data_IF_570238717948
#
_entry.id   IF_570238717948
#
_cell.length_a   1.000
_cell.length_b   1.000
_cell.length_c   1.000
_cell.angle_alpha   90.00
_cell.angle_beta   90.00
_cell.angle_gamma   90.00
#
_symmetry.space_group_name_H-M   'P 1'
#
loop_
_entity.id
_entity.type
_entity.pdbx_description
1 polymer ?
#
# COMPACT_ATOMS: atom_id res chain seq x y z
N UNK A 1 -1.78 27.01 13.08
CA UNK A 1 -3.32 27.30 11.93
C UNK A 1 -4.08 25.99 11.77
N UNK A 2 -5.38 25.88 11.53
CA UNK A 2 -6.22 24.83 11.11
C UNK A 2 -5.84 24.61 9.61
N UNK A 3 -6.82 23.98 9.01
CA UNK A 3 -7.12 23.46 7.60
C UNK A 3 -7.81 23.44 6.96
N UNK A 4 -8.32 24.47 5.66
CA UNK A 4 -9.83 24.20 5.28
C UNK A 4 -9.62 23.53 4.04
N UNK A 5 -10.45 22.76 4.65
CA UNK A 5 -9.85 20.75 3.26
C UNK A 5 -10.82 21.29 2.06
N UNK A 6 -11.72 22.54 1.86
CA UNK A 6 -12.33 22.76 0.68
C UNK A 6 -11.38 23.69 -0.20
N UNK A 7 -10.70 25.18 0.55
CA UNK A 7 -9.71 25.80 0.05
C UNK A 7 -8.15 25.14 -0.33
N UNK A 8 -7.97 23.88 0.99
CA UNK A 8 -6.70 23.37 0.33
C UNK A 8 -5.63 24.15 1.11
N UNK A 9 -6.10 25.26 2.29
CA UNK A 9 -4.95 26.05 2.77
C UNK A 9 -5.03 26.19 4.12
N UNK A 10 -3.86 26.25 4.50
CA UNK A 10 -3.66 26.79 5.91
C UNK A 10 -4.41 28.14 6.45
N UNK A 11 -5.50 28.09 7.43
CA UNK A 11 -6.44 29.11 7.69
C UNK A 11 -5.89 29.20 9.27
N UNK A 12 -6.26 30.79 9.75
CA UNK A 12 -6.35 31.05 11.01
C UNK A 12 -7.45 30.47 11.46
N UNK A 13 -7.51 29.79 13.06
CA UNK A 13 -8.81 29.27 13.40
C UNK A 13 -8.91 30.78 14.33
N UNK A 14 -11.01 30.84 14.37
CA UNK A 14 -11.07 31.57 15.76
C UNK A 14 -12.14 31.11 16.51
N UNK A 15 -11.96 30.98 17.91
CA UNK A 15 -12.89 30.84 18.73
C UNK A 15 -14.80 31.46 18.55
N UNK A 16 -15.70 31.31 19.20
CA UNK A 16 -17.04 31.65 18.98
C UNK A 16 -17.08 33.48 18.99
N UNK A 17 -15.87 33.70 19.62
CA UNK A 17 -15.46 35.50 19.95
C UNK A 17 -14.69 35.95 19.22
N UNK A 18 -14.65 35.36 17.94
CA UNK A 18 -13.28 35.60 17.13
C UNK A 18 -11.81 36.20 17.62
N UNK A 19 -11.80 35.18 18.57
CA UNK A 19 -10.55 35.42 19.44
C UNK A 19 -9.60 34.41 18.48
N UNK A 20 -8.28 34.51 18.28
CA UNK A 20 -7.30 33.61 17.93
C UNK A 20 -7.31 32.40 18.61
N UNK A 21 -7.01 30.95 17.76
CA UNK A 21 -6.87 29.72 18.40
C UNK A 21 -5.32 28.92 17.62
N UNK A 22 -4.54 29.56 18.24
CA UNK A 22 -2.93 28.37 17.83
C UNK A 22 -3.45 27.25 18.32
N UNK A 23 -3.19 26.37 17.57
CA UNK A 23 -2.92 24.98 16.86
C UNK A 23 -1.17 24.58 16.31
N UNK A 24 -0.91 24.11 16.85
CA UNK A 24 0.46 23.37 16.58
C UNK A 24 1.07 21.88 16.65
N UNK A 25 0.54 21.04 15.94
CA UNK A 25 0.95 19.88 16.07
C UNK A 25 2.53 19.26 15.44
N UNK A 26 2.81 18.06 16.11
CA UNK A 26 4.08 17.38 15.33
C UNK A 26 4.16 17.48 14.35
N UNK A 27 5.25 16.34 13.91
CA UNK A 27 5.38 15.95 12.54
C UNK A 27 5.70 14.67 12.35
N UNK A 28 4.97 14.12 11.66
CA UNK A 28 5.03 12.08 12.24
C UNK A 28 6.58 11.75 12.04
N UNK A 29 6.47 10.39 12.83
CA UNK A 29 8.20 9.93 13.63
C UNK A 29 8.79 11.16 14.82
N UNK A 30 8.06 12.43 15.08
CA UNK A 30 9.09 12.89 16.22
C UNK A 30 10.06 13.83 15.30
N UNK A 31 9.71 14.17 13.89
CA UNK A 31 10.62 14.92 12.95
C UNK A 31 10.37 16.36 13.56
N UNK A 32 10.07 16.64 13.78
CA UNK A 32 9.50 18.30 14.81
C UNK A 32 8.56 18.28 15.19
N UNK A 33 9.13 18.83 16.49
CA UNK A 33 7.95 18.86 17.93
C UNK A 33 7.62 20.52 18.10
N UNK A 34 6.34 20.55 18.40
CA UNK A 34 5.61 21.93 19.02
C UNK A 34 6.52 22.43 20.12
N UNK A 35 7.14 23.59 20.03
CA UNK A 35 7.64 24.47 21.52
C UNK A 35 6.88 25.64 21.00
N UNK A 36 6.24 25.53 21.94
CA UNK A 36 5.37 26.87 22.62
C UNK A 36 5.80 27.66 24.17
N UNK A 37 6.02 29.42 23.60
CA UNK A 37 5.80 29.80 24.88
C UNK A 37 4.66 30.97 24.69
N UNK A 38 4.00 30.54 26.39
CA UNK A 38 3.06 31.31 26.77
C UNK A 38 3.58 32.10 27.56
N UNK A 39 3.42 33.74 27.03
CA UNK A 39 3.74 35.07 28.22
C UNK A 39 2.59 35.20 28.99
N UNK A 40 2.29 35.60 29.91
CA UNK A 40 0.77 36.32 30.69
C UNK A 40 1.85 37.12 31.44
N UNK A 41 1.09 38.59 31.17
CA UNK A 41 1.37 39.24 31.95
C UNK A 41 -0.27 39.95 32.70
N UNK A 42 0.29 39.99 34.23
CA UNK A 42 -1.35 40.46 35.00
C UNK A 42 -2.00 42.45 33.96
N UNK A 43 -2.72 42.50 33.81
CA UNK A 43 -3.38 43.83 33.80
C UNK A 43 -4.32 43.86 34.96
N UNK A 44 -4.43 44.83 35.71
CA UNK A 44 -4.78 44.91 37.16
C UNK A 44 -5.75 45.63 36.88
N UNK A 45 -5.96 46.77 36.04
CA UNK A 45 -6.99 47.56 34.81
C UNK A 45 -8.08 46.53 34.59
N UNK A 46 -7.77 45.35 33.74
CA UNK A 46 -8.73 44.75 33.04
C UNK A 46 -9.25 43.43 34.06
N UNK A 47 -8.94 43.48 35.29
CA UNK A 47 -8.70 42.44 36.15
C UNK A 47 -8.35 40.77 35.29
N UNK A 48 -7.40 41.23 34.47
CA UNK A 48 -6.98 40.04 33.72
C UNK A 48 -5.53 40.00 32.98
N UNK A 49 -5.30 38.44 32.06
CA UNK A 49 -4.13 38.80 31.94
C UNK A 49 -4.34 38.55 30.56
N UNK A 50 -2.91 40.13 30.04
CA UNK A 50 -3.22 39.70 28.70
C UNK A 50 -1.74 38.77 28.51
N UNK A 51 -1.94 37.83 26.63
CA UNK A 51 -1.75 36.85 26.65
C UNK A 51 -0.77 37.01 25.38
N UNK A 52 0.60 36.70 25.47
CA UNK A 52 1.46 36.21 24.15
C UNK A 52 1.72 35.10 23.53
N UNK A 53 1.38 34.48 22.87
CA UNK A 53 2.18 33.34 22.32
C UNK A 53 2.67 33.50 21.27
N UNK A 54 4.22 32.56 21.81
CA UNK A 54 5.20 32.28 20.33
C UNK A 54 5.59 31.30 20.66
N UNK A 55 5.47 30.15 19.34
CA UNK A 55 5.26 28.45 18.65
C UNK A 55 6.15 28.56 17.92
N UNK A 56 6.78 27.49 17.73
CA UNK A 56 7.23 26.76 16.00
C UNK A 56 7.51 25.42 16.29
N UNK A 57 8.16 24.88 15.29
CA UNK A 57 8.25 23.55 15.03
C UNK A 57 9.26 23.82 14.92
N UNK A 58 10.45 22.40 16.46
CA UNK A 58 11.63 22.44 16.51
C UNK A 58 12.36 21.80 15.73
N UNK A 59 12.98 21.33 14.69
CA UNK A 59 13.35 19.94 13.85
C UNK A 59 14.51 18.96 15.12
N UNK A 60 14.15 17.95 15.16
CA UNK A 60 14.64 16.86 16.43
C UNK A 60 15.87 16.28 15.94
N UNK A 61 16.10 16.54 14.29
CA UNK A 61 17.69 15.81 13.26
C UNK A 61 18.73 16.76 14.27
N UNK A 62 18.51 18.32 14.60
CA UNK A 62 19.38 19.41 15.30
C UNK A 62 19.87 18.82 16.96
N UNK A 63 19.26 17.60 17.72
CA UNK A 63 19.61 17.54 19.09
C UNK A 63 20.56 15.74 19.12
N UNK A 64 21.43 15.77 19.84
CA UNK A 64 22.01 14.55 19.92
C UNK A 64 20.65 13.34 20.87
N UNK A 65 21.19 12.42 20.94
CA UNK A 65 20.20 11.39 21.32
C UNK A 65 20.62 11.65 23.33
N UNK A 66 19.49 11.45 24.18
CA UNK A 66 20.10 11.42 25.61
C UNK A 66 20.90 10.08 25.44
N UNK A 67 22.23 10.21 26.58
CA UNK A 67 22.88 8.87 26.43
C UNK A 67 22.42 8.11 27.41
N UNK A 68 21.43 8.62 28.18
CA UNK A 68 21.03 7.58 29.18
C UNK A 68 19.77 6.93 29.15
N UNK A 69 18.53 7.71 28.33
CA UNK A 69 17.84 7.11 27.14
C UNK A 69 18.16 5.54 26.13
N UNK A 70 19.61 6.32 25.39
CA UNK A 70 19.68 5.49 24.46
C UNK A 70 20.45 3.81 25.32
N UNK A 71 21.12 3.69 26.81
CA UNK A 71 21.79 3.25 27.06
C UNK A 71 20.77 2.46 28.01
N UNK A 72 18.92 2.99 28.44
CA UNK A 72 18.38 2.38 28.73
C UNK A 72 17.53 1.33 27.68
N UNK A 73 17.85 1.10 26.81
CA UNK A 73 16.61 0.94 25.55
C UNK A 73 17.43 -0.26 24.98
N UNK A 74 19.24 0.08 24.93
CA UNK A 74 20.04 -1.04 24.34
C UNK A 74 19.61 -2.02 24.31
N UNK A 75 19.47 -2.99 25.53
CA UNK A 75 19.42 -4.10 25.74
C UNK A 75 17.98 -4.78 25.14
N UNK A 76 16.99 -3.96 24.85
CA UNK A 76 15.87 -4.27 24.35
C UNK A 76 15.74 -4.42 22.41
N UNK A 77 16.99 -2.93 22.16
CA UNK A 77 17.50 -2.76 20.31
C UNK A 77 18.23 -3.68 20.17
N UNK A 78 19.50 -4.40 20.95
CA UNK A 78 19.85 -5.81 20.63
C UNK A 78 19.51 -6.81 20.63
N UNK A 79 18.28 -7.13 21.59
CA UNK A 79 17.39 -8.65 21.12
C UNK A 79 16.42 -8.46 20.22
N UNK A 80 15.67 -7.30 19.82
CA UNK A 80 15.13 -7.11 18.28
C UNK A 80 15.85 -7.07 17.31
N UNK A 81 17.37 -6.71 17.73
CA UNK A 81 18.24 -6.21 16.05
C UNK A 81 18.55 -8.50 16.09
N UNK A 82 18.92 -8.81 17.05
CA UNK A 82 19.02 -10.59 16.93
C UNK A 82 17.90 -11.32 16.39
N UNK A 83 16.85 -10.81 16.59
CA UNK A 83 15.45 -11.45 16.22
C UNK A 83 15.51 -10.85 14.50
N UNK A 84 15.32 -9.76 14.00
CA UNK A 84 15.34 -9.47 13.15
C UNK A 84 16.01 -9.70 12.14
N UNK A 85 17.40 -10.60 12.54
CA UNK A 85 18.47 -10.63 11.83
C UNK A 85 18.63 -12.61 11.48
N UNK A 86 17.62 -13.33 12.20
CA UNK A 86 17.66 -14.24 12.21
C UNK A 86 17.38 -15.03 10.79
N UNK A 87 18.13 -15.94 10.50
CA UNK A 87 17.58 -16.38 9.28
C UNK A 87 15.98 -17.35 8.92
N UNK A 88 15.45 -17.14 8.31
CA UNK A 88 14.04 -18.12 7.44
C UNK A 88 14.61 -18.75 6.20
N UNK A 89 15.14 -18.78 5.66
CA UNK A 89 15.13 -19.69 4.69
C UNK A 89 16.27 -18.75 3.31
N UNK A 90 15.88 -19.28 2.18
CA UNK A 90 16.81 -19.11 1.08
C UNK A 90 15.91 -18.70 -0.08
N UNK A 91 16.34 -17.42 -1.14
CA UNK A 91 15.63 -17.65 -2.64
C UNK A 91 16.42 -17.20 -3.55
N UNK A 92 16.60 -17.61 -4.52
CA UNK A 92 17.48 -17.41 -6.00
C UNK A 92 16.43 -16.43 -6.29
N UNK A 93 17.80 -15.52 -6.83
CA UNK A 93 17.46 -14.05 -7.34
C UNK A 93 17.50 -12.80 -6.60
N UNK A 94 16.74 -11.93 -6.56
CA UNK A 94 16.61 -10.88 -5.67
C UNK A 94 15.13 -10.34 -6.82
N UNK A 95 14.17 -9.83 -6.04
CA UNK A 95 12.59 -9.14 -6.90
C UNK A 95 12.40 -7.88 -5.82
N UNK A 96 12.30 -7.05 -6.83
CA UNK A 96 11.78 -5.31 -6.65
C UNK A 96 10.36 -5.61 -6.90
N UNK A 97 9.74 -4.68 -5.70
CA UNK A 97 8.10 -3.25 -6.15
C UNK A 97 8.29 -3.07 -7.45
N UNK A 98 9.16 -2.25 -7.85
CA UNK A 98 9.31 -1.57 -9.08
C UNK A 98 8.15 -2.13 -10.25
N UNK A 99 8.81 -3.12 -10.35
CA UNK A 99 8.49 -3.94 -11.68
C UNK A 99 6.45 -4.12 -11.50
N UNK A 100 6.30 -4.13 -10.22
CA UNK A 100 4.69 -4.30 -9.86
C UNK A 100 3.71 -2.95 -10.41
N UNK A 101 4.35 -1.79 -10.31
CA UNK A 101 4.16 -0.49 -10.75
C UNK A 101 3.39 -0.98 -12.55
N UNK A 102 4.10 -1.60 -13.35
CA UNK A 102 4.00 -1.63 -14.43
C UNK A 102 3.32 -2.60 -15.15
N UNK A 103 3.13 -3.83 -14.52
CA UNK A 103 2.35 -4.85 -15.17
C UNK A 103 2.86 -6.45 -13.59
N UNK A 104 2.55 -7.45 -14.09
CA UNK A 104 2.97 -8.71 -13.61
C UNK A 104 4.41 -8.83 -13.06
N UNK A 105 4.64 -9.17 -11.47
CA UNK A 105 5.93 -9.36 -11.19
C UNK A 105 5.93 -10.13 -10.12
N UNK A 106 6.90 -10.85 -9.59
CA UNK A 106 7.54 -11.70 -9.21
C UNK A 106 7.39 -11.29 -7.80
N UNK A 107 7.27 -10.41 -7.00
CA UNK A 107 7.46 -9.70 -6.08
C UNK A 107 5.84 -9.67 -5.32
N UNK A 108 4.88 -9.39 -6.34
CA UNK A 108 3.36 -9.37 -6.08
C UNK A 108 2.92 -11.02 -5.98
N UNK A 109 3.58 -11.55 -6.60
CA UNK A 109 3.14 -13.34 -7.54
C UNK A 109 3.74 -14.11 -6.48
N UNK A 110 4.99 -13.33 -5.48
CA UNK A 110 5.14 -14.67 -4.51
C UNK A 110 4.08 -14.21 -3.47
N UNK A 111 3.57 -13.01 -3.15
CA UNK A 111 2.56 -12.97 -2.29
C UNK A 111 0.82 -13.91 -2.55
N UNK A 112 1.01 -13.49 -3.86
CA UNK A 112 -0.62 -13.74 -3.92
C UNK A 112 -0.12 -15.78 -4.25
N UNK A 113 1.15 -16.35 -4.25
CA UNK A 113 1.55 -18.31 -4.40
C UNK A 113 1.48 -18.27 -2.83
N UNK A 114 1.94 -17.59 -1.86
CA UNK A 114 1.49 -17.53 -0.51
C UNK A 114 0.12 -17.59 0.11
N UNK A 115 -0.86 -16.97 -0.41
CA UNK A 115 -2.02 -16.58 -0.20
C UNK A 115 -3.37 -17.51 -0.12
N UNK A 116 -2.55 -18.42 -1.37
CA UNK A 116 -3.50 -19.35 -2.26
C UNK A 116 -2.99 -20.41 -1.36
N UNK A 117 -1.32 -20.90 -1.21
CA UNK A 117 -0.97 -22.12 -0.69
C UNK A 117 -2.06 -22.14 0.43
N UNK A 118 -1.25 -20.96 1.42
CA UNK A 118 -1.99 -21.37 3.05
C UNK A 118 -3.74 -21.21 2.63
N UNK A 119 -4.03 -20.84 1.85
CA UNK A 119 -5.61 -20.94 1.63
C UNK A 119 -6.22 -22.30 1.79
N UNK A 120 -5.30 -23.55 1.11
CA UNK A 120 -5.29 -25.11 0.97
C UNK A 120 -5.15 -25.69 2.04
N UNK A 121 -4.85 -25.48 3.20
CA UNK A 121 -4.33 -25.41 4.47
C UNK A 121 -5.61 -25.87 5.44
N UNK A 122 -6.42 -26.26 6.18
CA UNK A 122 -7.36 -26.39 6.70
C UNK A 122 -7.16 -25.84 8.28
N UNK A 123 -5.79 -25.79 8.47
CA UNK A 123 -5.41 -25.30 9.81
C UNK A 123 -5.27 -24.04 9.66
N UNK A 124 -5.50 -23.45 8.74
CA UNK A 124 -5.10 -21.70 8.54
C UNK A 124 -6.30 -21.39 9.10
N UNK A 125 -7.94 -22.49 9.16
CA UNK A 125 -8.92 -21.48 9.47
C UNK A 125 -9.36 -20.32 8.15
N UNK A 126 -8.82 -20.63 6.75
CA UNK A 126 -9.42 -20.28 5.55
C UNK A 126 -10.13 -21.26 4.75
N UNK A 127 -11.26 -20.92 3.81
CA UNK A 127 -11.60 -21.82 2.78
C UNK A 127 -10.73 -21.68 1.81
N UNK A 128 -10.33 -22.99 0.56
CA UNK A 128 -9.38 -22.95 0.03
C UNK A 128 -10.06 -22.29 -1.57
N UNK A 129 -8.55 -20.80 -1.49
CA UNK A 129 -8.94 -19.61 -2.23
C UNK A 129 -8.92 -19.99 -3.57
N UNK A 130 -10.14 -20.04 -4.80
CA UNK A 130 -9.70 -19.76 -6.23
C UNK A 130 -8.42 -18.64 -7.02
N UNK A 131 -9.33 -17.66 -6.06
CA UNK A 131 -8.86 -16.10 -6.70
C UNK A 131 -8.00 -15.60 -5.52
N UNK A 132 -6.52 -14.79 -5.60
CA UNK A 132 -6.03 -14.19 -4.66
C UNK A 132 -6.10 -12.57 -5.05
N UNK A 133 -6.09 -11.50 -4.32
CA UNK A 133 -5.83 -10.60 -4.16
C UNK A 133 -4.41 -9.97 -3.80
N UNK A 134 -3.80 -8.98 -4.47
CA UNK A 134 -2.69 -8.68 -3.67
C UNK A 134 -2.45 -6.78 -4.42
N UNK A 135 -1.95 -6.25 -3.41
CA UNK A 135 -1.15 -4.88 -3.62
C UNK A 135 0.26 -4.69 -3.29
N UNK A 136 1.08 -4.39 -4.28
CA UNK A 136 2.44 -4.06 -3.79
C UNK A 136 2.34 -2.99 -2.89
N UNK A 137 2.64 -3.26 -1.45
CA UNK A 137 2.94 -2.11 0.04
C UNK A 137 3.96 -1.63 0.01
N UNK A 138 4.88 -1.17 -0.62
CA UNK A 138 5.83 -0.49 -0.81
C UNK A 138 5.95 0.33 -2.25
N UNK A 139 6.82 1.13 -2.12
CA UNK A 139 7.40 1.75 -3.41
C UNK A 139 8.23 1.21 -4.20
N UNK A 140 9.14 0.69 -3.18
CA UNK A 140 10.54 0.90 -3.94
C UNK A 140 10.98 -0.32 -2.54
N UNK A 141 10.34 -2.02 -2.35
CA UNK A 141 10.78 -2.76 -1.48
C UNK A 141 11.86 -3.41 -2.29
N UNK A 142 12.85 -4.25 -1.84
CA UNK A 142 13.60 -5.51 -2.20
C UNK A 142 13.75 -6.83 -1.31
N UNK A 143 13.75 -7.88 -1.77
CA UNK A 143 13.90 -9.06 -0.73
C UNK A 143 15.26 -10.00 -2.23
N UNK A 144 15.79 -10.86 -1.64
CA UNK A 144 15.99 -10.59 0.04
C UNK A 144 17.13 -9.33 0.11
N UNK A 145 17.58 -8.93 1.36
CA UNK A 145 18.33 -8.21 1.41
C UNK A 145 19.92 -8.59 1.65
N UNK A 146 19.98 -9.64 1.68
CA UNK A 146 21.46 -10.13 1.38
C UNK A 146 21.95 -10.78 0.30
N UNK A 147 22.95 -10.37 0.39
CA UNK A 147 23.71 -10.93 -1.25
C UNK A 147 23.81 -12.25 -1.49
N UNK A 148 23.95 -13.18 -0.81
CA UNK A 148 23.98 -14.23 -0.83
C UNK A 148 21.99 -15.45 -0.66
N UNK A 149 21.67 -14.29 -0.97
CA UNK A 149 20.03 -15.08 -1.00
C UNK A 149 19.50 -15.69 0.45
N UNK A 150 20.32 -15.41 1.43
CA UNK A 150 19.71 -15.08 2.79
C UNK A 150 18.34 -14.44 3.25
N UNK A 151 17.39 -14.78 3.49
CA UNK A 151 16.07 -14.33 3.81
C UNK A 151 15.97 -14.50 5.51
N UNK A 152 15.95 -13.44 5.64
CA UNK A 152 15.79 -12.91 7.21
C UNK A 152 14.30 -12.61 7.81
N UNK A 153 13.84 -12.28 9.04
CA UNK A 153 12.88 -11.59 9.79
C UNK A 153 12.41 -10.41 8.94
N UNK A 154 13.84 -9.72 9.08
CA UNK A 154 13.71 -8.42 8.56
C UNK A 154 13.41 -8.17 7.00
N UNK A 155 13.40 -9.20 6.37
CA UNK A 155 12.78 -9.09 4.75
C UNK A 155 11.27 -9.33 5.07
N UNK A 156 10.58 -10.05 5.77
CA UNK A 156 9.51 -10.01 6.17
C UNK A 156 8.73 -8.62 6.20
N UNK A 157 9.27 -7.47 6.53
CA UNK A 157 8.85 -6.32 6.69
C UNK A 157 9.01 -5.57 5.66
N UNK A 158 9.74 -5.95 4.45
CA UNK A 158 9.89 -5.66 3.00
C UNK A 158 9.06 -6.16 2.11
N UNK A 159 8.58 -7.30 2.59
CA UNK A 159 7.72 -8.13 1.69
C UNK A 159 6.44 -7.93 2.44
N UNK A 160 6.19 -7.27 2.98
CA UNK A 160 4.56 -7.23 3.40
C UNK A 160 4.52 -5.91 4.85
N UNK A 161 4.61 -5.26 4.80
CA UNK A 161 4.29 -3.78 5.92
C UNK A 161 3.24 -3.71 6.99
N UNK A 162 2.52 -4.36 6.41
CA UNK A 162 1.04 -4.06 7.49
C UNK A 162 0.98 -5.13 7.89
N UNK A 163 0.24 -5.11 9.33
CA UNK A 163 -0.15 -6.18 10.19
C UNK A 163 -1.70 -6.73 9.46
N UNK A 164 -2.01 -6.72 8.41
CA UNK A 164 -3.29 -7.27 8.06
C UNK A 164 -3.13 -8.90 8.00
N UNK A 165 -4.38 -9.51 8.66
CA UNK A 165 -4.75 -10.98 8.54
C UNK A 165 -4.93 -10.89 6.87
N UNK A 166 -4.93 -12.78 6.59
CA UNK A 166 -5.50 -13.12 5.73
C UNK A 166 -7.07 -13.80 6.09
N UNK A 167 -8.20 -13.05 5.12
CA UNK A 167 -9.17 -13.47 4.60
C UNK A 167 -8.96 -14.52 3.51
N UNK A 168 -10.49 -15.22 3.30
CA UNK A 168 -11.54 -15.55 2.39
C UNK A 168 -12.36 -14.91 2.62
N UNK A 169 -13.16 -14.85 1.62
CA UNK A 169 -14.47 -14.58 1.17
C UNK A 169 -14.83 -14.88 0.28
N UNK A 170 -16.26 -14.87 0.00
CA UNK A 170 -17.33 -15.20 -1.41
C UNK A 170 -17.63 -13.90 -1.73
N UNK A 171 -17.37 -14.01 -3.32
CA UNK A 171 -17.71 -13.31 -4.42
C UNK A 171 -18.23 -13.53 -5.56
N UNK A 172 -18.88 -13.35 -6.67
CA UNK A 172 -19.32 -13.31 -8.09
C UNK A 172 -18.30 -13.12 -8.81
N UNK A 173 -18.11 -13.82 -9.95
CA UNK A 173 -17.14 -13.32 -11.19
C UNK A 173 -17.09 -12.20 -11.38
N UNK A 174 -17.99 -11.39 -11.65
CA UNK A 174 -18.96 -10.03 -11.93
C UNK A 174 -17.92 -8.42 -10.70
N UNK A 175 -18.29 -9.31 -9.66
CA UNK A 175 -17.57 -8.43 -8.50
C UNK A 175 -16.16 -9.08 -8.49
N UNK A 176 -15.59 -9.95 -8.70
CA UNK A 176 -13.87 -10.01 -8.89
C UNK A 176 -13.72 -9.24 -9.90
N UNK A 177 -14.20 -8.92 -11.75
CA UNK A 177 -13.91 -8.39 -12.26
C UNK A 177 -14.20 -6.68 -11.64
N UNK A 178 -15.06 -6.08 -11.52
CA UNK A 178 -15.26 -4.90 -11.13
C UNK A 178 -13.93 -4.43 -9.92
N UNK A 179 -13.68 -5.10 -9.01
CA UNK A 179 -13.11 -4.82 -8.21
C UNK A 179 -11.60 -4.48 -8.92
N UNK A 180 -11.37 -5.78 -9.84
CA UNK A 180 -10.04 -5.29 -11.12
C UNK A 180 -10.43 -3.73 -11.33
N UNK A 181 -11.51 -3.96 -12.52
CA UNK A 181 -11.65 -2.65 -12.72
C UNK A 181 -11.39 -1.20 -12.29
N UNK A 182 -11.86 -1.42 -11.04
CA UNK A 182 -11.78 -0.42 -10.09
C UNK A 182 -10.61 -0.20 -9.35
N UNK A 183 -9.35 -1.12 -9.19
CA UNK A 183 -7.79 -0.91 -9.02
C UNK A 183 -7.71 -0.22 -10.26
N UNK A 184 -7.36 -0.71 -11.78
CA UNK A 184 -6.80 -0.42 -13.13
C UNK A 184 -7.38 1.05 -12.83
N UNK A 185 -8.15 1.58 -12.95
CA UNK A 185 -8.55 2.62 -13.31
C UNK A 185 -7.67 3.71 -12.67
N UNK A 186 -6.96 3.71 -11.69
CA UNK A 186 -6.55 4.68 -10.67
C UNK A 186 -4.69 4.09 -10.67
N UNK A 187 -4.33 3.37 -11.42
CA UNK A 187 -3.33 2.18 -11.59
C UNK A 187 -2.77 2.36 -13.01
N UNK A 188 -3.69 2.60 -13.83
CA UNK A 188 -3.49 2.44 -15.53
C UNK A 188 -4.50 4.44 -16.34
N UNK A 189 -3.54 4.89 -16.50
CA UNK A 189 -4.54 6.17 -17.44
C UNK A 189 -4.87 5.61 -18.71
N UNK A 190 -5.46 6.30 -19.51
CA UNK A 190 -6.19 5.63 -20.51
C UNK A 190 -5.16 5.92 -21.46
N UNK A 191 -4.48 5.25 -22.13
CA UNK A 191 -3.44 5.52 -22.86
C UNK A 191 -3.78 5.16 -24.41
N UNK A 192 -4.10 5.83 -25.57
CA UNK A 192 -4.66 5.41 -27.09
C UNK A 192 -3.60 5.48 -27.97
N UNK A 193 -2.37 6.38 -27.49
CA UNK A 193 -1.45 6.57 -28.19
C UNK A 193 -0.05 6.77 -27.43
N UNK A 194 1.14 6.97 -28.09
CA UNK A 194 2.19 6.96 -27.47
C UNK A 194 2.55 8.54 -26.66
N UNK A 195 1.97 9.45 -26.93
CA UNK A 195 1.73 10.70 -26.65
C UNK A 195 1.45 10.98 -24.81
N UNK A 196 0.62 9.62 -24.79
CA UNK A 196 0.18 9.47 -23.06
C UNK A 196 1.02 8.62 -22.22
N UNK A 197 0.68 8.83 -20.95
CA UNK A 197 1.23 8.11 -20.02
C UNK A 197 0.66 6.97 -19.71
N UNK A 198 1.46 5.39 -19.25
CA UNK A 198 0.47 4.53 -18.97
C UNK A 198 0.38 4.77 -17.49
N UNK A 199 1.37 5.21 -16.38
CA UNK A 199 0.54 5.27 -15.21
C UNK A 199 -0.07 6.49 -15.26
N UNK A 200 -1.60 6.15 -14.19
CA UNK A 200 -2.04 7.15 -13.70
C UNK A 200 -1.52 8.06 -13.08
N UNK A 201 -1.00 9.37 -13.17
CA UNK A 201 -0.58 10.40 -12.27
C UNK A 201 -1.19 11.14 -12.27
N UNK A 202 -1.29 12.45 -11.11
CA UNK A 202 -2.24 13.36 -10.55
C UNK A 202 -1.73 14.52 -11.50
N UNK A 203 -2.68 15.04 -12.26
CA UNK A 203 -2.43 16.70 -12.37
C UNK A 203 -2.86 17.20 -12.01
N UNK A 204 -2.49 19.13 -12.04
CA UNK A 204 -2.93 20.35 -11.36
C UNK A 204 -4.10 20.50 -12.60
N UNK A 205 -4.75 21.84 -12.50
CA UNK A 205 -5.69 22.65 -12.90
C UNK A 205 -5.22 22.59 -14.22
N UNK A 206 -4.46 22.94 -14.59
CA UNK A 206 -3.89 23.24 -16.21
C UNK A 206 -3.44 22.00 -17.17
N UNK A 207 -3.71 20.73 -16.00
CA UNK A 207 -2.98 19.34 -16.87
C UNK A 207 -1.72 18.69 -16.19
N UNK A 208 -0.95 19.63 -15.71
CA UNK A 208 0.61 19.37 -16.08
C UNK A 208 0.78 18.16 -14.17
N UNK A 209 1.30 17.66 -14.66
CA UNK A 209 2.03 16.40 -13.69
C UNK A 209 2.30 17.04 -12.12
N UNK A 210 1.66 16.53 -10.92
CA UNK A 210 1.98 16.67 -9.90
C UNK A 210 3.14 16.63 -9.08
N UNK A 211 4.33 17.24 -8.98
CA UNK A 211 5.14 16.41 -8.25
C UNK A 211 5.36 16.35 -6.72
N UNK A 212 5.95 15.31 -5.98
CA UNK A 212 6.69 15.49 -4.45
C UNK A 212 8.16 16.45 -4.32
N UNK A 213 7.39 17.50 -3.32
CA UNK A 213 8.99 17.75 -3.41
C UNK A 213 10.31 17.52 -2.45
N UNK A 214 10.24 16.45 -1.65
CA UNK A 214 10.69 15.83 -1.27
C UNK A 214 11.73 14.81 -2.12
N UNK A 215 11.23 14.02 -2.88
CA UNK A 215 11.56 13.10 -3.40
C UNK A 215 11.87 13.12 -5.09
N UNK A 216 10.80 14.26 -5.34
CA UNK A 216 10.98 14.70 -7.26
C UNK A 216 10.51 13.74 -7.73
N UNK A 217 9.75 13.28 -7.43
CA UNK A 217 8.92 11.77 -8.07
C UNK A 217 7.06 12.03 -8.22
N UNK A 218 7.19 12.07 -9.61
CA UNK A 218 6.06 12.35 -9.66
C UNK A 218 4.88 11.47 -9.17
N UNK A 219 3.31 12.25 -8.49
CA UNK A 219 2.33 11.82 -7.85
C UNK A 219 1.69 11.22 -8.77
N UNK A 220 1.31 9.77 -8.21
CA UNK A 220 0.32 8.69 -8.71
C UNK A 220 -1.18 9.25 -8.40
N UNK A 221 -2.38 9.17 -9.41
CA UNK A 221 -3.55 9.66 -8.56
C UNK A 221 -4.21 8.97 -7.34
N UNK A 222 -3.68 7.89 -6.98
CA UNK A 222 -3.93 6.83 -5.60
C UNK A 222 -2.43 6.38 -5.51
N UNK A 223 -1.97 6.06 -4.03
CA UNK A 223 -1.19 5.45 -3.28
C UNK A 223 -1.31 3.87 -3.81
N UNK A 224 0.57 3.57 -4.15
CA UNK A 224 0.29 1.97 -4.71
C UNK A 224 -0.03 0.93 -3.92
N UNK A 225 -0.52 1.37 -2.36
CA UNK A 225 -0.86 0.55 -1.82
C UNK A 225 -2.93 0.25 -1.98
N UNK A 226 -2.97 0.76 -3.17
CA UNK A 226 -4.41 1.24 -3.44
C UNK A 226 -4.65 0.24 -4.70
N UNK A 227 -3.53 0.15 -5.36
CA UNK A 227 -3.95 -1.06 -7.03
C UNK A 227 -3.65 -2.42 -5.99
N UNK A 228 -4.66 -3.49 -6.91
CA UNK A 228 -4.85 -4.94 -6.27
C UNK A 228 -4.54 -5.42 -7.81
N UNK A 229 -3.69 -6.69 -8.33
CA UNK A 229 -3.42 -7.43 -9.18
C UNK A 229 -4.58 -8.72 -8.88
N UNK A 230 -4.80 -9.76 -9.49
CA UNK A 230 -4.87 -11.18 -9.34
C UNK A 230 -3.82 -12.14 -9.22
N UNK A 231 -4.05 -13.30 -8.81
CA UNK A 231 -4.20 -14.40 -9.52
C UNK A 231 -5.19 -15.74 -9.48
N UNK A 232 -5.15 -16.96 -9.48
CA UNK A 232 -6.19 -18.08 -9.93
C UNK A 232 -7.03 -17.37 -10.84
N UNK A 233 -7.10 -16.34 -12.04
CA UNK A 233 -7.84 -16.08 -13.25
C UNK A 233 -6.42 -15.75 -14.31
N UNK A 234 -6.96 -15.80 -15.42
CA UNK A 234 -5.85 -15.30 -16.70
C UNK A 234 -6.76 -14.32 -17.31
N UNK A 235 -5.92 -12.86 -17.50
CA UNK A 235 -6.89 -11.63 -18.11
C UNK A 235 -5.47 -10.75 -18.61
N UNK A 236 -5.80 -10.05 -19.23
CA UNK A 236 -5.25 -8.77 -19.95
C UNK A 236 -5.89 -7.70 -19.46
N UNK A 237 -5.36 -6.38 -19.46
CA UNK A 237 -5.70 -4.80 -19.18
C UNK A 237 -5.57 -3.98 -20.45
N UNK A 238 -5.97 -3.91 -21.15
CA UNK A 238 -6.16 -2.78 -22.40
C UNK A 238 -5.99 -1.60 -22.10
N UNK A 239 -4.82 -0.80 -22.20
CA UNK A 239 -4.90 0.53 -21.44
C UNK A 239 -5.40 1.35 -23.11
N UNK A 240 -6.05 1.65 -23.86
CA UNK A 240 -6.35 1.71 -25.10
C UNK A 240 -7.99 1.76 -24.39
N UNK A 241 -8.26 1.29 -23.30
CA UNK A 241 -9.88 1.28 -22.86
C UNK A 241 -10.31 2.15 -22.23
N UNK A 242 -11.22 2.88 -22.06
CA UNK A 242 -11.91 3.60 -21.22
C UNK A 242 -12.05 3.11 -19.73
N UNK A 243 -12.19 3.89 -18.65
CA UNK A 243 -11.85 3.26 -17.03
C UNK A 243 -13.48 2.41 -17.36
N UNK A 244 -13.29 1.26 -16.70
CA UNK A 244 -14.70 0.05 -16.41
C UNK A 244 -14.57 -0.91 -17.54
N UNK A 245 -13.42 -0.41 -18.79
CA UNK A 245 -13.58 -1.65 -19.91
C UNK A 245 -11.91 -2.13 -20.38
N UNK A 246 -11.12 -1.32 -19.01
CA UNK A 246 -9.97 -2.08 -19.14
C UNK A 246 -9.81 -3.75 -19.14
N UNK A 247 -10.12 -4.34 -18.14
CA UNK A 247 -10.20 -5.64 -17.19
C UNK A 247 -11.16 -6.40 -18.87
N UNK A 248 -10.44 -7.51 -19.14
CA UNK A 248 -10.95 -9.01 -19.67
C UNK A 248 -10.48 -9.92 -19.13
N UNK A 249 -10.96 -11.17 -18.20
CA UNK A 249 -10.88 -11.90 -17.42
C UNK A 249 -10.99 -13.48 -18.75
N UNK A 250 -10.06 -14.25 -19.15
CA UNK A 250 -9.85 -14.82 -20.30
C UNK A 250 -10.58 -16.59 -19.37
N UNK A 251 -9.86 -16.89 -18.80
CA UNK A 251 -10.18 -18.19 -17.87
C UNK A 251 -9.69 -18.19 -16.27
N UNK A 252 -9.92 -19.01 -15.85
CA UNK A 252 -8.96 -19.57 -14.34
C UNK A 252 -7.78 -20.03 -14.93
N UNK A 253 -7.25 -19.89 -13.89
CA UNK A 253 -5.61 -20.54 -14.61
C UNK A 253 -5.25 -21.96 -13.90
N UNK A 254 -6.58 -22.82 -13.69
CA UNK A 254 -6.69 -24.16 -13.18
C UNK A 254 -7.04 -24.80 -14.77
N UNK A 255 -7.77 -23.87 -15.52
CA UNK A 255 -8.42 -24.71 -16.44
C UNK A 255 -9.62 -24.47 -16.78
N UNK A 256 -10.35 -24.21 -15.46
CA UNK A 256 -12.07 -23.94 -15.78
C UNK A 256 -12.56 -22.57 -16.61
N UNK A 257 -13.68 -22.77 -16.93
CA UNK A 257 -14.26 -21.12 -17.53
C UNK A 257 -14.23 -20.08 -16.52
N UNK A 258 -14.25 -19.07 -16.78
CA UNK A 258 -14.21 -18.03 -15.86
C UNK A 258 -15.95 -17.55 -16.33
N UNK A 259 -16.88 -17.45 -15.43
CA UNK A 259 -18.41 -17.42 -15.35
C UNK A 259 -18.58 -15.94 -14.46
N UNK A 260 -18.96 -14.79 -14.81
CA UNK A 260 -19.44 -13.39 -14.15
C UNK A 260 -20.82 -14.04 -12.85
N UNK A 261 -21.22 -14.98 -13.49
CA UNK A 261 -22.08 -15.17 -12.73
C UNK A 261 -22.28 -15.85 -11.80
N UNK A 262 -21.12 -16.87 -11.36
CA UNK A 262 -20.51 -17.69 -10.39
C UNK A 262 -19.88 -17.49 -9.80
N UNK A 263 -19.87 -17.83 -8.23
CA UNK A 263 -19.24 -17.19 -7.24
C UNK A 263 -18.07 -18.28 -6.55
N UNK A 264 -17.15 -17.23 -6.67
CA UNK A 264 -15.29 -17.84 -6.29
C UNK A 264 -14.91 -17.29 -4.51
N UNK A 265 -14.39 -18.62 -4.19
CA UNK A 265 -13.84 -17.94 -2.63
C UNK A 265 -12.79 -17.07 -3.38
N UNK A 266 -12.42 -16.29 -2.51
CA UNK A 266 -11.21 -14.84 -2.86
C UNK A 266 -10.03 -14.87 -1.67
N UNK A 267 -8.94 -15.37 -1.60
CA UNK A 267 -7.95 -14.70 -0.90
C UNK A 267 -7.24 -13.05 -0.88
N UNK A 268 -7.88 -12.58 0.29
CA UNK A 268 -7.79 -11.19 0.51
C UNK A 268 -7.25 -10.52 1.90
N UNK A 269 -6.49 -9.37 1.78
CA UNK A 269 -6.09 -9.03 2.82
C UNK A 269 -7.23 -8.15 3.88
N UNK A 270 -7.16 -8.39 5.30
CA UNK A 270 -8.20 -7.57 6.49
C UNK A 270 -8.65 -6.27 5.72
N UNK A 271 -7.11 -5.70 5.50
CA UNK A 271 -7.88 -4.02 5.17
C UNK A 271 -8.69 -4.03 4.11
N UNK A 272 -8.28 -4.90 3.04
CA UNK A 272 -9.33 -4.88 1.62
C UNK A 272 -10.68 -5.32 1.93
N UNK A 273 -10.79 -6.47 2.86
CA UNK A 273 -11.78 -7.44 3.28
C UNK A 273 -12.65 -6.69 3.85
N UNK A 274 -11.77 -5.76 4.70
CA UNK A 274 -13.37 -4.99 5.74
C UNK A 274 -13.73 -3.60 4.65
N UNK A 275 -13.21 -3.47 3.26
CA UNK A 275 -13.85 -2.16 2.95
C UNK A 275 -12.71 -1.06 2.28
N UNK A 276 -11.67 -1.23 3.11
CA UNK A 276 -10.31 -0.29 2.58
C UNK A 276 -9.97 -0.29 1.25
N UNK A 277 -9.91 0.91 0.62
CA UNK A 277 -9.37 2.22 -0.43
C UNK A 277 -10.76 1.57 -1.09
N UNK A 278 -12.02 1.18 -0.58
CA UNK A 278 -13.29 1.51 -1.49
C UNK A 278 -13.53 0.27 -2.84
N UNK A 279 -12.47 -0.49 -2.77
CA UNK A 279 -12.65 -1.83 -3.99
C UNK A 279 -13.81 -2.75 -4.04
N UNK A 280 -14.09 -3.21 -2.39
CA UNK A 280 -15.68 -3.59 -2.57
C UNK A 280 -16.53 -2.43 -2.75
N UNK A 281 -16.72 -1.44 -2.19
CA UNK A 281 -17.77 -0.81 -2.22
C UNK A 281 -18.36 -0.32 -3.02
N UNK A 282 -17.60 0.79 -3.86
CA UNK A 282 -17.48 1.35 -5.08
C UNK A 282 -16.88 0.74 -6.34
N UNK A 283 -15.76 -0.51 -6.01
CA UNK A 283 -15.44 -1.29 -7.12
C UNK A 283 -16.36 -2.71 -7.56
N UNK A 284 -16.66 -3.73 -6.30
CA UNK A 284 -17.65 -4.31 -6.80
C UNK A 284 -19.00 -4.32 -6.42
N UNK A 285 -19.76 -2.90 -6.14
CA UNK A 285 -20.52 -3.01 -5.68
C UNK A 285 -22.03 -3.48 -4.68
N UNK A 286 -20.43 -3.93 -3.62
CA UNK A 286 -20.84 -4.64 -2.26
C UNK A 286 -21.32 -3.27 -0.78
N UNK A 287 -22.70 -3.35 -0.94
CA UNK A 287 -23.57 -2.38 0.38
C UNK A 287 -22.46 -2.45 1.51
N UNK A 288 -22.36 -1.24 1.98
CA UNK A 288 -21.62 -0.93 3.23
C UNK A 288 -22.01 -1.76 4.08
N UNK A 289 -23.59 -1.67 4.37
CA UNK A 289 -24.06 -2.69 5.54
C UNK A 289 -23.19 -4.79 5.60
N UNK A 290 -23.47 -5.15 4.00
CA UNK A 290 -22.86 -6.41 3.87
C UNK A 290 -21.02 -6.49 4.47
N UNK A 291 -20.65 -5.28 4.13
CA UNK A 291 -18.94 -5.22 4.18
C UNK A 291 -18.43 -5.29 6.01
N UNK A 292 -19.75 -3.86 6.12
CA UNK A 292 -18.91 -3.67 7.76
C UNK A 292 -19.40 -5.19 9.01
N UNK A 293 -20.94 -5.85 8.32
CA UNK A 293 -21.23 -7.23 9.02
C UNK A 293 -20.28 -8.49 8.56
N UNK A 294 -19.23 -8.10 7.72
CA UNK A 294 -18.12 -8.84 7.56
C UNK A 294 -18.89 -10.53 6.69
N UNK A 295 -20.49 -10.11 6.27
CA UNK A 295 -21.52 -11.18 5.93
C UNK A 295 -20.54 -12.40 4.88
N UNK A 296 -19.66 -11.49 3.87
CA UNK A 296 -19.16 -12.51 2.74
C UNK A 296 -17.46 -12.92 3.34
N UNK A 297 -17.11 -12.40 4.53
CA UNK A 297 -16.20 -13.55 4.87
C UNK A 297 -16.20 -14.41 5.24
N UNK A 298 -15.55 -15.60 4.57
CA UNK A 298 -15.23 -17.40 5.23
C UNK A 298 -14.96 -18.21 5.62
N UNK A 299 -13.23 -17.00 6.07
CA UNK A 299 -12.11 -17.78 6.68
C UNK A 299 -11.27 -16.18 7.03
N UNK A 300 -10.63 -16.69 7.83
CA UNK A 300 -9.71 -15.89 9.20
C UNK A 300 -8.57 -16.48 9.35
N UNK A 301 -7.03 -15.73 9.27
CA UNK A 301 -5.90 -16.53 10.10
C UNK A 301 -5.80 -15.87 11.06
N UNK A 302 -5.14 -16.63 12.24
CA UNK A 302 -4.93 -16.42 13.62
C UNK A 302 -4.47 -15.46 14.30
N UNK A 303 -3.41 -15.11 12.99
CA UNK A 303 -2.01 -14.09 13.18
C UNK A 303 -1.68 -13.26 11.79
N UNK A 304 -1.23 -12.19 11.82
CA UNK A 304 -1.44 -11.10 10.59
C UNK A 304 -0.37 -12.34 9.39
N UNK A 305 -0.51 -11.89 8.60
CA UNK A 305 -0.19 -12.22 7.07
C UNK A 305 1.77 -12.62 6.85
N UNK A 306 2.10 -11.14 7.82
CA UNK A 306 3.81 -11.07 7.67
C UNK A 306 4.11 -12.39 8.70
N UNK A 307 3.42 -12.62 9.89
CA UNK A 307 3.98 -14.23 10.39
C UNK A 307 3.33 -14.93 9.37
N UNK A 308 2.75 -15.46 8.49
CA UNK A 308 2.30 -16.32 7.90
C UNK A 308 3.19 -16.84 6.64
N UNK A 309 3.80 -15.61 5.95
CA UNK A 309 4.73 -15.84 5.16
C UNK A 309 6.02 -16.10 5.69
N UNK A 310 6.74 -15.60 7.24
CA UNK A 310 7.59 -15.59 7.81
C UNK A 310 7.83 -17.44 7.85
N UNK A 311 6.44 -17.66 8.40
CA UNK A 311 6.36 -19.31 8.44
C UNK A 311 6.45 -20.22 7.02
N UNK A 312 5.95 -19.80 6.00
CA UNK A 312 5.95 -20.39 5.08
C UNK A 312 7.63 -20.27 4.32
N UNK A 313 8.13 -19.26 4.29
CA UNK A 313 9.92 -19.55 4.53
C UNK A 313 10.73 -20.61 4.75
N UNK A 314 10.00 -20.44 7.06
CA UNK A 314 10.51 -21.30 7.19
C UNK A 314 10.59 -23.05 6.97
N UNK A 315 8.95 -23.05 6.67
CA UNK A 315 8.55 -24.80 5.87
C UNK A 315 9.43 -24.69 4.53
N UNK A 316 9.66 -24.09 4.10
CA UNK A 316 10.94 -24.37 2.64
C UNK A 316 11.73 -24.67 2.97
N UNK A 317 12.00 -26.59 2.82
CA UNK A 317 13.07 -27.41 2.72
C UNK A 317 14.25 -26.97 1.28
N UNK A 318 13.73 -26.38 0.30
CA UNK A 318 14.56 -26.01 -0.41
C UNK A 318 14.80 -24.63 -1.17
N UNK A 319 15.83 -23.84 -1.76
CA UNK A 319 15.81 -22.45 -2.34
C UNK A 319 14.46 -22.18 -2.81
N UNK A 320 13.63 -20.73 -2.24
CA UNK A 320 12.32 -20.67 -2.86
C UNK A 320 12.93 -20.02 -4.12
N UNK A 321 12.42 -20.37 -5.40
CA UNK A 321 12.82 -20.04 -6.79
C UNK A 321 11.23 -18.96 -6.90
N UNK A 322 11.87 -17.59 -7.27
CA UNK A 322 10.72 -16.32 -7.75
C UNK A 322 11.03 -15.98 -8.97
N UNK A 323 9.13 -15.78 -8.97
CA UNK A 323 9.45 -15.42 -10.84
C UNK A 323 8.02 -14.94 -11.07
N UNK A 324 7.49 -14.32 -12.32
CA UNK A 324 5.82 -13.56 -12.01
C UNK A 324 5.26 -14.75 -12.77
N UNK A 325 3.94 -15.30 -12.11
CA UNK A 325 3.03 -16.39 -11.99
C UNK A 325 3.10 -15.86 -13.64
N UNK A 326 2.91 -15.49 -14.50
CA UNK A 326 2.36 -14.91 -15.97
C UNK A 326 0.93 -15.18 -16.21
N UNK A 327 0.09 -14.66 -15.50
CA UNK A 327 -1.39 -14.91 -15.58
C UNK A 327 -1.84 -13.55 -16.16
N UNK A 328 -1.52 -12.70 -16.04
CA UNK A 328 -1.95 -11.35 -16.71
C UNK A 328 -0.88 -10.28 -17.75
N UNK A 329 -1.45 -9.78 -18.34
CA UNK A 329 -0.34 -8.61 -19.44
C UNK A 329 -0.98 -7.39 -19.05
N UNK A 330 -0.59 -6.30 -19.49
CA UNK A 330 -0.94 -5.08 -19.82
C UNK A 330 -0.84 -4.66 -21.78
N UNK A 331 -2.10 -4.39 -22.20
CA UNK A 331 -1.66 -4.14 -23.90
C UNK A 331 -2.25 -3.06 -24.30
N UNK A 332 -1.99 -2.50 -25.38
CA UNK A 332 -1.13 -3.10 -26.26
C UNK A 332 0.51 -3.33 -25.86
N UNK A 333 1.25 -3.99 -25.96
CA UNK A 333 2.28 -4.24 -25.30
C UNK A 333 3.71 -3.21 -25.84
N UNK A 334 3.12 -2.82 -27.29
CA UNK A 334 4.18 -1.44 -27.86
C UNK A 334 4.20 -0.61 -27.53
N UNK A 335 2.83 -0.32 -27.40
CA UNK A 335 2.66 0.97 -26.37
C UNK A 335 2.71 1.21 -24.94
N UNK A 336 2.15 -0.29 -24.18
CA UNK A 336 2.91 -0.18 -22.67
C UNK A 336 4.40 0.00 -22.82
N UNK A 337 5.55 -0.69 -23.76
CA UNK A 337 6.85 -0.38 -23.50
C UNK A 337 7.16 1.37 -23.48
N UNK A 338 6.60 1.98 -24.23
CA UNK A 338 7.06 3.54 -24.27
C UNK A 338 6.48 3.87 -23.44
N UNK A 339 5.25 3.52 -22.58
CA UNK A 339 4.51 4.38 -21.68
C UNK A 339 5.74 3.73 -20.58
N UNK A 340 6.62 2.78 -19.90
CA UNK A 340 7.13 2.39 -18.91
C UNK A 340 8.46 3.07 -19.28
N UNK A 341 8.47 3.59 -20.52
CA UNK A 341 10.16 4.15 -20.52
C UNK A 341 9.79 5.71 -20.67
N UNK A 342 8.89 6.11 -20.61
CA UNK A 342 8.16 7.45 -20.24
C UNK A 342 8.00 7.58 -18.75
N UNK A 343 7.17 6.76 -18.04
CA UNK A 343 7.37 7.14 -16.97
C UNK A 343 7.57 6.16 -15.89
N UNK A 344 8.81 5.42 -15.78
CA UNK A 344 9.89 4.94 -15.21
C UNK A 344 10.52 5.94 -14.10
N UNK A 345 11.43 6.83 -15.30
CA UNK A 345 11.99 7.84 -14.22
C UNK A 345 11.37 8.94 -13.71
N UNK A 346 10.26 8.98 -13.74
CA UNK A 346 9.47 9.87 -12.94
C UNK A 346 8.24 9.60 -12.18
N UNK A 347 8.77 7.64 -11.52
CA UNK A 347 8.64 7.62 -10.19
C UNK A 347 9.65 7.00 -9.64
N UNK A 348 10.80 6.60 -10.29
CA UNK A 348 12.06 6.16 -9.83
C UNK A 348 13.59 7.30 -10.19
N UNK A 349 13.15 8.47 -9.86
CA UNK A 349 14.67 9.46 -10.47
C UNK A 349 15.89 8.74 -9.74
N UNK A 350 17.12 9.17 -10.81
CA UNK A 350 18.17 8.42 -10.39
C UNK A 350 18.53 9.45 -9.31
N UNK A 351 18.96 8.79 -8.05
CA UNK A 351 19.12 9.56 -7.44
C UNK A 351 20.26 10.36 -7.63
N UNK A 352 20.02 11.80 -6.93
CA UNK A 352 21.36 12.77 -6.98
C UNK A 352 22.40 12.72 -6.39
#
# INVERSE_FOLDING_TARGET
MGWDPVAKKKVEVKDPNGKTVYIYGALNAARKVPVVNLMLDWNAEKGAWDKRVRGGLVDVAQYKADPGFTAQFEPGFDEIKKWVDRPIGKMDGVITTRESMFGDSAFVDLIHRIQLDLSKDPAMGLAPADISFVAPLSADAKIPTSVDGTLYVRDMFNLYVYENFLYTMTMTGRQVKDFLEYSYRFWFDTMPNDGNHLIAFQKDKEGKLVFDARYNTAQTQTRYYNYDSAAGVNYFVDVTQPVGQKVTITSMSDGRIFNPDETYTVAINSYRGSGGGGHLEKGAGIDAATIRTMKLVNGATTKDLRFFLLKWFESQTETVTVAPIGNWNVIPEDLVAIGIANDYPLLYPAKK
#
